data_IF_404356628847
#
_entry.id   IF_404356628847
#
_cell.length_a   1.000
_cell.length_b   1.000
_cell.length_c   1.000
_cell.angle_alpha   90.00
_cell.angle_beta   90.00
_cell.angle_gamma   90.00
#
_symmetry.space_group_name_H-M   'P 1'
#
loop_
_entity.id
_entity.type
_entity.pdbx_description
1 polymer ?
#
# COMPACT_ATOMS: atom_id res chain seq x y z
N UNK A 1 88.65 5.78 -17.81
CA UNK A 1 88.35 4.50 -17.72
C UNK A 1 87.14 4.38 -16.29
N UNK A 2 86.63 3.51 -16.66
CA UNK A 2 85.51 3.03 -15.69
C UNK A 2 84.12 3.69 -15.41
N UNK A 3 83.45 2.64 -16.56
CA UNK A 3 82.15 2.78 -16.43
C UNK A 3 81.07 2.12 -16.00
N UNK A 4 80.96 2.70 -14.83
CA UNK A 4 79.32 2.04 -13.56
C UNK A 4 78.43 2.56 -13.95
N UNK A 5 77.80 1.66 -14.59
CA UNK A 5 76.04 1.61 -15.07
C UNK A 5 75.70 1.68 -13.61
N UNK A 6 74.69 2.19 -13.42
CA UNK A 6 73.62 2.20 -11.99
C UNK A 6 72.68 1.88 -12.98
N UNK A 7 71.91 0.62 -12.82
CA UNK A 7 70.57 0.21 -13.24
C UNK A 7 69.67 0.57 -11.83
N UNK A 8 68.78 1.72 -12.43
CA UNK A 8 67.83 1.77 -11.69
C UNK A 8 66.66 0.96 -12.27
N UNK A 9 66.50 0.46 -11.07
CA UNK A 9 65.08 -0.83 -11.13
C UNK A 9 64.04 -0.19 -10.63
N UNK A 10 63.13 0.60 -11.55
CA UNK A 10 61.74 1.24 -11.44
C UNK A 10 60.61 -0.03 -11.06
N UNK A 11 60.50 -0.05 -9.42
CA UNK A 11 59.77 -0.61 -8.96
C UNK A 11 58.17 -0.25 -9.34
N UNK A 12 57.43 -0.21 -10.38
CA UNK A 12 56.11 -0.02 -10.15
C UNK A 12 55.46 -0.90 -9.91
N UNK A 13 54.96 -0.23 -8.62
CA UNK A 13 53.71 -0.22 -7.54
C UNK A 13 52.32 -0.25 -8.24
N UNK A 14 51.98 -1.45 -8.87
CA UNK A 14 50.49 -1.47 -8.90
C UNK A 14 49.50 -1.53 -8.02
N UNK A 15 48.77 -0.29 -7.66
CA UNK A 15 47.83 -0.04 -6.64
C UNK A 15 46.51 -0.01 -7.73
N UNK A 16 46.04 -1.65 -6.58
CA UNK A 16 44.89 -2.15 -7.50
C UNK A 16 43.68 -1.40 -6.43
N UNK A 17 43.29 -0.22 -6.67
CA UNK A 17 42.17 0.29 -6.08
C UNK A 17 40.83 -0.43 -6.03
N UNK A 18 40.70 -1.56 -4.92
CA UNK A 18 39.56 -2.01 -4.98
C UNK A 18 38.10 -0.76 -4.84
N UNK A 19 37.35 -0.61 -5.66
CA UNK A 19 36.03 0.19 -5.81
C UNK A 19 34.98 -1.05 -4.71
N UNK A 20 35.04 -0.46 -3.64
CA UNK A 20 33.95 -1.12 -2.59
C UNK A 20 32.70 -0.26 -3.35
N UNK A 21 31.67 -0.89 -4.33
CA UNK A 21 30.67 -0.39 -4.60
C UNK A 21 29.58 -0.38 -3.82
N UNK A 22 29.51 0.20 -2.26
CA UNK A 22 28.20 0.13 -1.72
C UNK A 22 26.92 0.11 -2.43
N UNK A 23 26.65 -1.31 -2.85
CA UNK A 23 25.06 -1.04 -3.43
C UNK A 23 24.18 -0.74 -1.97
N UNK A 24 23.73 0.68 -2.17
CA UNK A 24 22.78 1.00 -1.39
C UNK A 24 21.23 0.88 -1.98
N UNK A 25 21.14 -0.37 -1.67
CA UNK A 25 19.63 -1.20 -1.19
C UNK A 25 18.53 0.03 -0.60
N UNK A 26 18.05 0.99 -1.61
CA UNK A 26 16.97 1.78 -1.27
C UNK A 26 16.12 0.70 -0.74
N UNK A 27 15.72 0.51 0.79
CA UNK A 27 14.61 0.15 0.75
C UNK A 27 13.26 0.36 0.44
N UNK A 28 12.70 0.22 -0.68
CA UNK A 28 11.59 0.72 -1.02
C UNK A 28 10.78 -0.10 0.10
N UNK A 29 9.96 1.02 0.64
CA UNK A 29 8.74 0.64 1.48
C UNK A 29 8.00 0.16 0.40
N UNK A 30 7.78 -1.14 0.77
CA UNK A 30 6.97 -2.01 0.27
C UNK A 30 5.40 -1.63 0.07
N UNK A 31 5.04 -0.82 -1.22
CA UNK A 31 4.10 -0.37 -1.91
C UNK A 31 3.47 -1.75 -2.04
N UNK A 32 1.81 -1.88 -1.91
CA UNK A 32 1.24 -2.80 -1.58
C UNK A 32 1.41 -3.82 -2.77
N UNK A 33 0.93 -4.93 -3.05
CA UNK A 33 1.15 -6.08 -4.12
C UNK A 33 -0.63 -6.43 -4.59
N UNK A 34 -0.62 -6.09 -5.77
CA UNK A 34 -2.33 -5.94 -6.38
C UNK A 34 -2.76 -7.63 -6.26
N UNK A 35 -1.34 -8.83 -6.69
CA UNK A 35 -2.41 -9.75 -6.62
C UNK A 35 -2.27 -10.46 -5.01
N UNK A 36 -1.89 -9.93 -4.37
CA UNK A 36 -1.71 -10.80 -2.52
C UNK A 36 -2.88 -9.68 -2.06
N UNK A 37 -3.07 -8.52 -2.44
CA UNK A 37 -4.32 -7.62 -2.64
C UNK A 37 -5.44 -8.56 -2.40
N UNK A 38 -5.40 -9.38 -4.29
CA UNK A 38 -6.63 -9.83 -4.75
C UNK A 38 -6.77 -11.30 -3.72
N UNK A 39 -5.98 -11.73 -3.06
CA UNK A 39 -6.31 -13.22 -2.17
C UNK A 39 -6.98 -12.18 -0.31
N UNK A 40 -6.18 -11.15 -0.02
CA UNK A 40 -6.91 -10.35 1.04
C UNK A 40 -8.37 -10.10 0.65
N UNK A 41 -8.80 -9.61 -0.39
CA UNK A 41 -9.83 -9.17 -0.34
C UNK A 41 -11.16 -9.96 -0.53
N UNK A 42 -10.40 -11.60 -0.54
CA UNK A 42 -11.46 -12.94 -0.29
C UNK A 42 -12.21 -12.48 1.11
N UNK A 43 -11.62 -11.82 2.04
CA UNK A 43 -12.09 -11.45 3.35
C UNK A 43 -13.20 -10.68 3.23
N UNK A 44 -12.92 -9.79 2.18
CA UNK A 44 -14.27 -8.71 2.24
C UNK A 44 -15.37 -9.14 0.99
N UNK A 45 -15.44 -10.02 0.60
CA UNK A 45 -16.18 -10.41 -0.63
C UNK A 45 -17.00 -10.73 -0.68
N UNK A 46 -17.71 -11.30 0.98
CA UNK A 46 -18.88 -11.71 1.75
C UNK A 46 -19.82 -10.34 1.81
N UNK A 47 -19.24 -9.11 1.55
CA UNK A 47 -19.99 -7.96 2.05
C UNK A 47 -19.81 -7.17 0.91
N UNK A 48 -19.01 -7.04 0.32
CA UNK A 48 -18.50 -6.02 -0.74
C UNK A 48 -18.19 -6.94 -1.94
N UNK A 49 -18.22 -5.86 -3.31
CA UNK A 49 -18.10 -6.15 -4.66
C UNK A 49 -17.21 -5.25 -5.18
N UNK A 50 -16.44 -5.29 -6.58
CA UNK A 50 -15.38 -4.54 -7.22
C UNK A 50 -15.64 -5.43 -8.39
N UNK A 51 -15.29 -4.77 -9.73
CA UNK A 51 -14.82 -4.85 -11.09
C UNK A 51 -16.63 -4.05 -12.00
N UNK A 52 -16.77 -4.49 -13.30
CA UNK A 52 -17.24 -3.97 -14.06
C UNK A 52 -19.07 -3.98 -13.63
N UNK A 53 -19.20 -5.23 -13.01
CA UNK A 53 -20.83 -6.04 -12.15
C UNK A 53 -20.51 -5.64 -11.03
N UNK A 54 -19.82 -4.64 -10.47
CA UNK A 54 -20.38 -4.56 -9.42
C UNK A 54 -21.20 -4.36 -8.55
N UNK A 55 -22.09 -4.60 -7.56
CA UNK A 55 -23.54 -4.20 -7.28
C UNK A 55 -23.30 -4.06 -5.32
N UNK A 56 -23.95 -3.31 -4.69
CA UNK A 56 -24.04 -3.16 -3.26
C UNK A 56 -24.66 -4.25 -2.98
N UNK A 57 -23.99 -4.65 -1.97
CA UNK A 57 -24.39 -6.13 -1.33
C UNK A 57 -24.80 -5.91 0.27
N UNK A 58 -24.62 -6.49 1.14
CA UNK A 58 -24.65 -5.90 2.43
C UNK A 58 -23.18 -4.66 3.05
N UNK A 59 -22.84 -4.82 2.36
CA UNK A 59 -21.55 -3.31 2.62
C UNK A 59 -21.85 -2.70 0.61
N UNK A 60 -21.40 -1.06 0.74
CA UNK A 60 -21.09 -0.55 -0.68
C UNK A 60 -20.26 -1.60 -1.55
N UNK A 61 -20.47 -1.09 -3.17
CA UNK A 61 -19.56 -1.29 -4.08
C UNK A 61 -18.43 -0.54 -3.44
N UNK A 62 -17.09 -0.77 -4.21
CA UNK A 62 -15.49 -0.58 -3.86
C UNK A 62 -14.99 0.21 -4.94
N UNK A 63 -15.78 -0.02 -6.16
CA UNK A 63 -14.95 0.38 -7.05
C UNK A 63 -14.97 2.34 -7.12
N UNK A 64 -13.61 2.51 -6.97
CA UNK A 64 -13.45 3.98 -7.13
C UNK A 64 -13.34 4.29 -5.44
N UNK A 65 -12.88 3.05 -4.29
CA UNK A 65 -13.16 3.65 -3.34
C UNK A 65 -12.18 4.67 -2.76
N UNK A 66 -10.60 4.62 -3.64
CA UNK A 66 -9.64 5.58 -3.17
C UNK A 66 -10.12 6.74 -3.93
N UNK A 67 -9.73 7.99 -2.99
CA UNK A 67 -10.41 9.32 -2.88
C UNK A 67 -11.56 9.69 -2.78
N UNK A 68 -12.43 8.45 -2.38
CA UNK A 68 -14.00 8.50 -2.62
C UNK A 68 -14.58 9.32 -1.10
N UNK A 69 -15.79 10.32 -0.92
CA UNK A 69 -16.00 10.97 0.45
C UNK A 69 -16.50 9.65 0.74
N UNK A 70 -16.60 9.55 2.36
CA UNK A 70 -17.64 8.74 3.02
C UNK A 70 -19.05 9.04 2.83
N UNK A 71 -19.56 7.17 2.71
CA UNK A 71 -21.08 7.57 2.42
C UNK A 71 -21.72 7.84 1.44
N UNK A 72 -21.32 8.04 0.03
CA UNK A 72 -20.95 8.56 -1.11
C UNK A 72 -22.09 7.60 -2.45
N UNK A 73 -21.93 6.11 -1.79
CA UNK A 73 -22.69 5.65 -2.56
C UNK A 73 -24.14 5.39 -2.48
N UNK A 74 -24.55 5.76 -4.12
CA UNK A 74 -26.13 6.18 -4.71
C UNK A 74 -26.76 4.36 -3.97
N UNK A 75 -27.91 4.17 -3.43
CA UNK A 75 -29.05 3.79 -3.29
C UNK A 75 -28.31 2.41 -2.08
N UNK A 76 -26.97 2.80 -1.49
CA UNK A 76 -26.64 1.99 -0.19
C UNK A 76 -27.26 2.88 1.06
N UNK A 77 -27.59 2.12 2.05
CA UNK A 77 -28.17 2.08 3.27
C UNK A 77 -27.00 2.41 4.51
N UNK A 78 -26.08 3.26 3.92
CA UNK A 78 -24.87 3.31 5.10
C UNK A 78 -25.93 3.79 6.81
N UNK A 79 -24.75 3.61 7.35
CA UNK A 79 -24.75 3.44 9.08
C UNK A 79 -24.87 5.36 9.32
N UNK A 80 -25.44 5.91 10.28
CA UNK A 80 -25.55 7.11 11.11
C UNK A 80 -23.69 7.37 11.00
N UNK A 81 -22.89 6.52 11.59
CA UNK A 81 -21.58 7.10 11.69
C UNK A 81 -21.26 7.21 10.60
N UNK A 82 -21.30 6.25 9.10
CA UNK A 82 -20.61 6.87 8.12
C UNK A 82 -20.74 7.73 7.37
N UNK A 83 -22.25 8.42 7.42
CA UNK A 83 -23.07 9.73 6.68
C UNK A 83 -22.25 10.79 7.50
N UNK A 84 -22.13 10.62 8.90
CA UNK A 84 -21.85 11.57 9.86
C UNK A 84 -20.22 12.04 9.34
N UNK A 85 -19.65 11.06 9.47
CA UNK A 85 -17.79 10.58 9.02
C UNK A 85 -17.76 11.63 7.66
N UNK A 86 -18.67 11.36 6.36
CA UNK A 86 -18.53 11.89 5.08
C UNK A 86 -19.13 13.59 5.24
N UNK A 87 -20.28 13.66 6.06
CA UNK A 87 -20.55 15.20 6.14
C UNK A 87 -19.47 16.21 6.53
N UNK A 88 -18.20 15.30 7.53
CA UNK A 88 -17.35 16.43 8.14
C UNK A 88 -16.36 15.88 7.38
N UNK A 89 -16.17 15.58 6.64
CA UNK A 89 -14.99 15.59 5.02
C UNK A 89 -14.45 14.07 5.27
N UNK A 90 -14.32 13.39 5.48
CA UNK A 90 -13.48 12.09 5.88
C UNK A 90 -13.98 11.89 4.35
N UNK A 91 -12.59 11.46 3.85
CA UNK A 91 -12.21 10.99 2.48
C UNK A 91 -11.27 9.81 2.39
N UNK A 92 -12.01 8.35 1.66
CA UNK A 92 -10.94 6.84 1.16
C UNK A 92 -9.76 7.62 0.88
N UNK A 93 -8.76 8.06 1.85
CA UNK A 93 -7.81 8.02 1.27
C UNK A 93 -7.02 6.59 1.50
N UNK A 94 -5.68 6.49 0.97
CA UNK A 94 -4.85 5.37 1.18
C UNK A 94 -4.61 5.22 2.60
N UNK A 95 -4.16 6.41 3.22
CA UNK A 95 -3.44 6.77 4.62
C UNK A 95 -4.90 6.43 5.56
N UNK A 96 -6.26 6.99 5.12
CA UNK A 96 -7.57 6.85 5.61
C UNK A 96 -7.50 5.34 5.92
N UNK A 97 -7.70 4.39 5.17
CA UNK A 97 -8.21 3.06 4.50
C UNK A 97 -6.89 2.40 5.00
N UNK A 98 -5.79 2.74 5.33
CA UNK A 98 -5.06 2.07 6.16
C UNK A 98 -5.60 1.75 7.72
N UNK A 99 -5.18 3.00 7.85
CA UNK A 99 -6.07 3.08 9.45
C UNK A 99 -7.23 2.41 10.21
N UNK A 100 -8.22 2.55 8.79
CA UNK A 100 -9.72 2.48 9.42
C UNK A 100 -9.50 0.58 9.28
N UNK A 101 -8.78 -0.09 8.20
CA UNK A 101 -8.98 -1.28 7.98
C UNK A 101 -8.39 -2.39 9.28
N UNK A 102 -7.52 -1.88 10.13
CA UNK A 102 -7.03 -2.20 10.88
C UNK A 102 -8.09 -2.48 12.39
N UNK A 103 -8.45 -2.01 12.00
CA UNK A 103 -9.66 -1.54 13.39
C UNK A 103 -11.08 -0.98 13.28
N UNK A 104 -11.81 -1.13 12.34
CA UNK A 104 -13.05 -0.48 11.74
C UNK A 104 -13.89 -0.13 12.91
N UNK A 105 -13.91 -0.92 13.95
CA UNK A 105 -15.33 -0.50 15.00
C UNK A 105 -14.90 0.46 15.91
N UNK A 106 -13.32 0.64 15.94
CA UNK A 106 -12.88 1.20 16.85
C UNK A 106 -12.31 2.76 16.10
N UNK A 107 -12.29 2.80 14.93
CA UNK A 107 -12.14 4.06 14.05
C UNK A 107 -12.98 4.70 13.66
N UNK A 108 -14.47 4.00 13.84
CA UNK A 108 -15.55 4.37 13.00
C UNK A 108 -16.71 3.61 14.30
N UNK A 109 -16.88 3.99 15.65
CA UNK A 109 -18.02 3.98 16.53
C UNK A 109 -19.61 3.86 15.60
N UNK A 110 -20.27 2.89 15.54
CA UNK A 110 -21.11 2.86 15.31
C UNK A 110 -21.43 2.35 13.59
N UNK A 111 -20.29 2.32 12.85
CA UNK A 111 -20.30 1.52 12.00
C UNK A 111 -21.26 -0.02 11.51
N UNK A 112 -22.13 -0.27 10.81
CA UNK A 112 -22.37 -1.10 10.22
C UNK A 112 -21.68 -2.62 9.90
N UNK A 113 -20.49 -1.51 9.61
CA UNK A 113 -19.32 -3.19 9.06
C UNK A 113 -18.81 -4.03 10.33
N UNK A 114 -19.13 -5.12 10.38
CA UNK A 114 -18.85 -6.38 11.37
C UNK A 114 -17.68 -6.74 10.84
N UNK A 115 -16.32 -6.13 10.85
CA UNK A 115 -15.19 -6.78 10.46
C UNK A 115 -14.55 -6.07 11.70
N UNK A 116 -13.20 -7.80 11.99
CA UNK A 116 -12.57 -7.45 12.95
C UNK A 116 -11.15 -6.67 12.79
N UNK A 117 -10.94 -6.48 11.52
CA UNK A 117 -10.20 -5.53 10.74
C UNK A 117 -8.80 -6.38 10.47
N UNK A 118 -8.09 -6.28 9.70
CA UNK A 118 -6.44 -6.87 9.32
C UNK A 118 -5.20 -5.98 9.92
N UNK A 119 -4.96 -7.17 10.66
CA UNK A 119 -3.87 -6.91 11.75
C UNK A 119 -2.66 -6.64 11.14
N UNK A 120 -1.90 -7.46 9.70
CA UNK A 120 -0.73 -7.32 9.71
C UNK A 120 -0.80 -5.96 8.38
N UNK A 121 0.15 -4.98 8.83
CA UNK A 121 -0.02 -3.73 7.79
C UNK A 121 -0.05 -4.30 6.27
N UNK A 122 0.83 -4.99 6.17
CA UNK A 122 1.20 -5.65 4.79
C UNK A 122 0.12 -6.06 3.98
N UNK A 123 -0.65 -6.75 4.53
CA UNK A 123 -2.81 -7.09 4.00
C UNK A 123 -3.16 -5.74 3.66
N UNK A 124 -3.32 -4.58 4.77
CA UNK A 124 -3.51 -3.76 4.42
C UNK A 124 -3.16 -2.78 3.13
N UNK A 125 -1.84 -2.75 3.28
CA UNK A 125 -0.80 -2.54 1.99
C UNK A 125 -1.35 -3.09 0.67
N UNK A 126 -1.44 -4.00 0.44
CA UNK A 126 -1.57 -4.98 -0.69
C UNK A 126 -3.17 -5.25 -1.12
N UNK A 127 -4.07 -4.72 -0.02
CA UNK A 127 -5.61 -4.91 -0.41
C UNK A 127 -5.86 -3.59 -0.89
N UNK A 128 -5.58 -2.46 -0.42
CA UNK A 128 -5.72 -0.79 -0.83
C UNK A 128 -5.22 -0.93 -2.34
N UNK A 129 -3.70 -1.34 -2.82
CA UNK A 129 -3.08 -1.44 -3.77
C UNK A 129 -4.18 -2.21 -4.80
N UNK A 130 -5.22 -3.32 -4.51
CA UNK A 130 -6.19 -3.65 -5.19
C UNK A 130 -6.84 -3.21 -5.53
N UNK A 131 -7.31 -2.22 -4.76
CA UNK A 131 -8.70 -1.61 -4.70
C UNK A 131 -8.07 -0.69 -5.44
N UNK A 132 -7.19 0.27 -5.73
CA UNK A 132 -7.02 1.21 -7.02
C UNK A 132 -6.95 0.78 -8.01
N UNK A 133 -7.08 -0.41 -8.39
CA UNK A 133 -7.09 -1.20 -9.97
C UNK A 133 -8.53 -0.72 -10.50
N UNK A 134 -9.52 -0.67 -9.24
CA UNK A 134 -10.80 -0.66 -9.98
C UNK A 134 -11.31 0.85 -9.99
N UNK A 135 -10.20 1.94 -10.04
CA UNK A 135 -10.80 3.38 -10.13
C UNK A 135 -11.75 3.83 -11.24
N UNK A 136 -12.88 4.56 -11.48
CA UNK A 136 -13.85 4.62 -12.04
C UNK A 136 -13.46 4.82 -13.58
#
# INVERSE_FOLDING_TARGET
MDCRRHRFFLRTVLAVALASSLSVEIARAQDGNVEDGAEVFKKCRACHDVGPEAKNKVGPILNGIVGRPAGTIEGFAYSPANKDAGSKGLVWTEEVMFKYLEAPLSFMPGTKMAFAGLKDPQDRKDVIAYLKTFAK
#
